data_IF_909501975329
#
_entry.id   IF_909501975329
#
_cell.length_a   1.000
_cell.length_b   1.000
_cell.length_c   1.000
_cell.angle_alpha   90.00
_cell.angle_beta   90.00
_cell.angle_gamma   90.00
#
_symmetry.space_group_name_H-M   'P 1'
#
loop_
_entity.id
_entity.type
_entity.pdbx_description
1 polymer ?
#
# COMPACT_ATOMS: atom_id res chain seq x y z
N UNK A 1 -29.33 -16.44 -13.64
CA UNK A 1 -28.72 -18.38 -14.80
C UNK A 1 -27.63 -17.97 -13.62
N UNK A 2 -26.82 -19.57 -13.99
CA UNK A 2 -25.79 -19.98 -12.99
C UNK A 2 -24.56 -19.18 -13.63
N UNK A 3 -24.60 -19.07 -14.91
CA UNK A 3 -23.82 -17.83 -15.38
C UNK A 3 -24.04 -16.84 -14.66
N UNK A 4 -24.58 -15.82 -14.44
CA UNK A 4 -24.69 -15.02 -14.01
C UNK A 4 -25.04 -14.24 -12.18
N UNK A 5 -24.05 -13.43 -11.53
CA UNK A 5 -24.13 -13.89 -10.04
C UNK A 5 -24.28 -12.59 -9.47
N UNK A 6 -25.10 -11.76 -8.62
CA UNK A 6 -25.80 -10.38 -8.49
C UNK A 6 -25.42 -10.57 -6.99
N UNK A 7 -24.29 -9.72 -6.00
CA UNK A 7 -24.45 -9.79 -4.52
C UNK A 7 -24.82 -8.69 -4.37
N UNK A 8 -26.03 -8.19 -3.60
CA UNK A 8 -26.20 -7.00 -2.84
C UNK A 8 -25.86 -7.29 -1.19
N UNK A 9 -25.33 -5.72 -0.89
CA UNK A 9 -25.73 -5.80 0.79
C UNK A 9 -25.51 -4.39 1.46
N UNK A 10 -25.10 -4.61 2.57
CA UNK A 10 -25.51 -3.03 3.10
C UNK A 10 -25.34 -3.67 4.93
N UNK A 11 -24.19 -2.64 5.09
CA UNK A 11 -23.81 -2.55 6.27
C UNK A 11 -24.41 -1.43 7.57
N UNK A 12 -25.25 -1.63 8.91
CA UNK A 12 -25.91 -0.46 9.69
C UNK A 12 -24.74 -0.57 10.86
N UNK A 13 -24.49 0.80 10.97
CA UNK A 13 -23.50 1.35 12.30
C UNK A 13 -24.10 1.95 12.80
N UNK A 14 -24.28 2.26 13.92
CA UNK A 14 -24.94 3.15 14.83
C UNK A 14 -23.89 3.67 15.87
N UNK A 15 -22.99 5.19 15.89
CA UNK A 15 -22.21 5.64 16.89
C UNK A 15 -22.98 6.94 17.42
N UNK A 16 -22.99 6.79 18.52
CA UNK A 16 -23.56 8.09 19.76
C UNK A 16 -23.63 9.57 18.79
N UNK A 17 -22.42 10.14 18.87
CA UNK A 17 -22.12 10.88 18.07
C UNK A 17 -22.45 11.56 16.93
N UNK A 18 -22.76 10.26 16.18
CA UNK A 18 -23.10 10.49 14.44
C UNK A 18 -23.93 10.06 13.66
N UNK A 19 -24.63 9.45 15.01
CA UNK A 19 -25.65 8.80 14.46
C UNK A 19 -25.94 7.14 13.85
N UNK A 20 -26.59 7.01 13.13
CA UNK A 20 -26.71 5.85 11.97
C UNK A 20 -26.26 6.15 11.06
N UNK A 21 -25.61 5.16 10.07
CA UNK A 21 -25.18 5.18 8.84
C UNK A 21 -25.13 3.75 8.13
N UNK A 22 -24.83 4.01 6.82
CA UNK A 22 -25.42 2.54 5.82
C UNK A 22 -24.49 3.06 4.96
N UNK A 23 -23.92 1.46 4.71
CA UNK A 23 -22.73 1.25 4.03
C UNK A 23 -23.30 0.17 3.06
N UNK A 24 -23.97 0.55 1.96
CA UNK A 24 -24.16 -0.56 0.72
C UNK A 24 -23.15 -0.75 0.01
N UNK A 25 -23.51 -1.97 -0.91
CA UNK A 25 -22.52 -2.85 -1.71
C UNK A 25 -23.05 -2.83 -2.86
N UNK A 26 -22.84 -3.61 -4.26
CA UNK A 26 -23.59 -4.34 -4.81
C UNK A 26 -22.40 -4.64 -5.48
N UNK A 27 -22.05 -5.90 -6.22
CA UNK A 27 -21.50 -6.70 -6.71
C UNK A 27 -21.86 -7.68 -8.31
N UNK A 28 -21.84 -7.47 -9.29
CA UNK A 28 -22.14 -8.63 -10.23
C UNK A 28 -20.94 -9.42 -10.67
N UNK A 29 -20.79 -10.41 -10.78
CA UNK A 29 -20.42 -11.75 -11.73
C UNK A 29 -20.68 -12.15 -12.78
N UNK A 30 -20.11 -12.50 -13.90
CA UNK A 30 -20.74 -12.60 -15.14
C UNK A 30 -19.17 -13.53 -15.31
N UNK A 31 -20.14 -14.97 -15.53
CA UNK A 31 -19.07 -15.78 -16.77
C UNK A 31 -19.68 -16.05 -18.19
N UNK A 32 -19.22 -15.49 -18.35
CA UNK A 32 -19.25 -14.74 -20.30
C UNK A 32 -19.05 -16.66 -20.98
N UNK A 33 -18.11 -17.03 -20.53
CA UNK A 33 -17.69 -18.77 -20.82
C UNK A 33 -17.27 -18.91 -19.97
N UNK A 34 -16.37 -20.14 -19.70
CA UNK A 34 -15.79 -21.35 -18.95
C UNK A 34 -14.44 -20.58 -18.84
N UNK A 35 -13.74 -19.57 -19.90
CA UNK A 35 -12.88 -19.25 -19.60
C UNK A 35 -12.57 -17.66 -19.15
N UNK A 36 -13.57 -17.02 -19.62
CA UNK A 36 -13.71 -15.48 -19.33
C UNK A 36 -15.30 -15.01 -18.29
N UNK A 37 -14.33 -14.71 -17.37
CA UNK A 37 -15.24 -13.65 -16.21
C UNK A 37 -15.41 -12.65 -16.46
N UNK A 38 -16.19 -11.71 -16.45
CA UNK A 38 -16.29 -10.10 -16.53
C UNK A 38 -16.51 -9.95 -14.53
N UNK A 39 -16.40 -8.79 -13.92
CA UNK A 39 -16.36 -8.56 -12.28
C UNK A 39 -16.76 -7.21 -12.55
N UNK A 40 -17.45 -6.70 -11.80
CA UNK A 40 -17.68 -5.01 -11.34
C UNK A 40 -18.79 -4.80 -9.76
N UNK A 41 -18.31 -3.31 -9.59
CA UNK A 41 -19.34 -3.35 -7.98
C UNK A 41 -18.94 -2.00 -8.07
N UNK A 42 -20.08 -1.55 -7.24
CA UNK A 42 -20.06 -0.59 -5.88
C UNK A 42 -19.78 -0.85 -4.57
N UNK A 43 -18.76 0.15 -3.86
CA UNK A 43 -18.80 -0.19 -2.31
C UNK A 43 -18.81 0.67 -2.06
N UNK A 44 -19.58 0.96 -0.59
CA UNK A 44 -18.96 2.65 -0.09
C UNK A 44 -18.14 2.25 1.49
N UNK A 45 -17.64 3.20 1.70
CA UNK A 45 -16.68 3.01 3.31
C UNK A 45 -17.26 4.52 4.20
N UNK A 46 -17.26 3.64 5.57
CA UNK A 46 -17.54 4.19 6.77
C UNK A 46 -16.54 4.39 7.57
N UNK A 47 -16.09 5.40 8.12
CA UNK A 47 -14.73 5.15 9.14
C UNK A 47 -15.55 6.52 10.46
N UNK A 48 -15.56 6.10 11.50
CA UNK A 48 -15.60 7.41 12.03
C UNK A 48 -14.06 7.45 13.19
N UNK A 49 -14.40 8.81 13.32
CA UNK A 49 -13.09 9.53 13.59
C UNK A 49 -12.84 8.38 15.38
N UNK A 50 -11.52 8.24 15.48
CA UNK A 50 -11.07 7.88 16.89
C UNK A 50 -11.47 8.49 18.09
N UNK A 51 -11.78 7.64 19.13
CA UNK A 51 -12.11 8.43 20.67
C UNK A 51 -10.80 9.80 20.99
N UNK A 52 -9.75 9.21 20.78
CA UNK A 52 -8.02 10.06 20.68
C UNK A 52 -8.72 11.39 19.88
N UNK A 53 -8.64 11.23 18.38
CA UNK A 53 -9.09 12.19 17.60
C UNK A 53 -10.23 13.40 18.30
N UNK A 54 -11.46 12.67 18.62
CA UNK A 54 -12.85 13.73 19.21
C UNK A 54 -12.53 13.87 20.35
N UNK A 55 -11.18 14.23 21.56
CA UNK A 55 -10.99 14.00 22.46
C UNK A 55 -10.95 15.39 23.11
N UNK A 56 -11.48 16.11 23.49
CA UNK A 56 -11.56 17.39 23.93
C UNK A 56 -10.53 17.83 25.33
N UNK A 57 -9.46 18.33 24.18
CA UNK A 57 -7.98 18.50 25.00
C UNK A 57 -6.85 17.50 24.36
N UNK A 58 -6.25 17.42 25.31
CA UNK A 58 -4.60 16.21 24.45
C UNK A 58 -4.96 14.88 24.63
N UNK A 59 -5.09 14.55 24.05
CA UNK A 59 -5.51 13.46 23.64
C UNK A 59 -4.13 12.09 23.68
N UNK A 60 -2.95 12.66 23.53
CA UNK A 60 -1.46 12.05 23.75
C UNK A 60 -0.62 12.94 23.22
N UNK A 61 0.67 12.07 23.74
CA UNK A 61 1.99 12.80 23.45
C UNK A 61 2.66 12.32 22.25
N UNK A 62 3.82 13.15 21.43
CA UNK A 62 4.55 12.23 20.48
C UNK A 62 5.94 12.81 20.69
N UNK A 63 6.89 12.28 19.55
CA UNK A 63 8.03 13.28 19.26
C UNK A 63 8.42 12.89 20.89
N UNK A 64 8.64 12.26 21.53
CA UNK A 64 9.33 11.84 22.64
C UNK A 64 9.08 12.50 24.28
N UNK A 65 7.30 13.14 24.02
CA UNK A 65 6.39 13.70 24.41
C UNK A 65 7.23 15.12 24.66
N UNK A 66 7.63 15.64 23.07
CA UNK A 66 7.39 17.11 23.01
C UNK A 66 6.45 17.63 21.78
N UNK A 67 5.76 16.83 21.61
CA UNK A 67 4.69 17.02 20.87
C UNK A 67 3.05 17.06 21.51
N UNK A 68 2.56 17.95 21.49
CA UNK A 68 1.06 17.32 22.54
C UNK A 68 0.05 17.02 20.97
N UNK A 69 -0.54 16.43 21.38
CA UNK A 69 -1.85 15.93 20.11
C UNK A 69 -3.41 15.84 21.05
N UNK A 70 -3.36 17.51 20.03
CA UNK A 70 -5.19 18.00 20.78
C UNK A 70 -5.91 17.34 19.54
N UNK A 71 -7.12 16.64 20.35
CA UNK A 71 -8.31 15.98 19.50
C UNK A 71 -9.47 17.24 19.36
N UNK A 72 -10.10 17.14 18.00
CA UNK A 72 -10.94 17.71 17.92
C UNK A 72 -12.76 17.37 17.22
N UNK A 73 -13.00 17.80 18.49
CA UNK A 73 -14.88 16.95 18.82
C UNK A 73 -15.71 17.46 17.70
N UNK A 74 -15.30 18.25 16.61
CA UNK A 74 -15.71 18.78 15.23
C UNK A 74 -15.49 17.95 14.23
N UNK A 75 -14.94 17.13 14.47
CA UNK A 75 -14.54 16.07 13.09
C UNK A 75 -15.60 15.15 12.49
N UNK A 76 -15.95 15.18 11.03
CA UNK A 76 -17.02 14.51 10.71
C UNK A 76 -16.21 12.96 10.63
N UNK A 77 -17.10 11.71 10.14
CA UNK A 77 -16.88 10.26 9.84
C UNK A 77 -16.38 10.68 8.42
N UNK A 78 -14.97 9.88 8.04
CA UNK A 78 -14.31 9.59 6.84
C UNK A 78 -15.61 8.98 6.36
N UNK A 79 -15.53 9.41 4.64
CA UNK A 79 -16.53 8.30 3.78
C UNK A 79 -15.65 7.94 2.44
N UNK A 80 -16.01 6.70 1.52
CA UNK A 80 -15.74 6.46 0.35
C UNK A 80 -16.55 5.95 -0.29
N UNK A 81 -16.16 5.99 -1.66
CA UNK A 81 -17.25 5.15 -2.55
C UNK A 81 -16.51 4.68 -3.69
N UNK A 82 -16.29 3.19 -3.51
CA UNK A 82 -15.43 2.93 -4.75
C UNK A 82 -15.84 1.94 -5.86
N UNK A 83 -15.84 2.33 -7.13
CA UNK A 83 -16.05 1.29 -8.14
C UNK A 83 -15.07 0.94 -8.54
N UNK A 84 -14.88 -0.47 -9.01
CA UNK A 84 -14.35 -1.52 -10.01
C UNK A 84 -14.71 -2.18 -11.07
N UNK A 85 -14.03 -2.63 -12.15
CA UNK A 85 -14.98 -3.23 -13.18
C UNK A 85 -13.30 -4.18 -13.90
N UNK A 86 -13.34 -5.69 -14.05
CA UNK A 86 -12.33 -6.15 -14.19
C UNK A 86 -13.03 -7.17 -14.84
N UNK A 87 -11.76 -7.67 -15.80
CA UNK A 87 -11.81 -9.00 -17.12
C UNK A 87 -10.32 -9.94 -16.51
N UNK A 88 -11.58 -11.22 -16.04
CA UNK A 88 -10.38 -12.87 -15.72
C UNK A 88 -10.53 -13.32 -17.12
N UNK A 89 -9.66 -13.87 -17.23
CA UNK A 89 -9.40 -15.28 -17.81
C UNK A 89 -8.76 -16.20 -16.98
N UNK A 90 -8.89 -17.59 -17.49
CA UNK A 90 -8.60 -18.47 -16.90
C UNK A 90 -8.62 -20.17 -18.44
N UNK A 91 -7.68 -20.15 -18.69
CA UNK A 91 -7.49 -21.28 -19.55
C UNK A 91 -7.89 -22.65 -18.91
N UNK A 92 -7.89 -22.81 -17.78
CA UNK A 92 -7.53 -24.07 -16.78
C UNK A 92 -6.37 -25.35 -17.52
N UNK A 93 -5.56 -24.87 -18.02
CA UNK A 93 -4.28 -25.15 -18.56
C UNK A 93 -3.06 -24.05 -17.68
N UNK A 94 -3.25 -23.79 -16.66
CA UNK A 94 -1.82 -22.66 -15.79
C UNK A 94 -1.92 -21.71 -16.28
N UNK A 95 -2.61 -21.03 -18.07
CA UNK A 95 -2.31 -19.81 -18.01
C UNK A 95 -3.87 -18.88 -17.55
N UNK A 96 -3.95 -18.01 -16.02
CA UNK A 96 -4.73 -17.10 -15.90
C UNK A 96 -4.20 -15.70 -15.88
N UNK A 97 -4.78 -14.83 -16.04
CA UNK A 97 -4.49 -13.51 -15.78
C UNK A 97 -5.97 -12.71 -15.70
N UNK A 98 -5.91 -11.02 -14.87
CA UNK A 98 -7.14 -10.54 -14.61
C UNK A 98 -6.69 -8.80 -14.85
N UNK A 99 -7.18 -8.01 -15.37
CA UNK A 99 -7.15 -6.63 -15.24
C UNK A 99 -8.46 -5.74 -14.98
N UNK A 100 -8.40 -4.98 -13.97
CA UNK A 100 -9.04 -4.50 -12.92
C UNK A 100 -8.67 -3.00 -12.42
N UNK A 101 -9.59 -2.22 -13.59
CA UNK A 101 -9.93 -0.66 -13.34
C UNK A 101 -10.78 -0.50 -12.15
N UNK A 102 -10.21 0.53 -11.39
CA UNK A 102 -10.73 1.06 -10.15
C UNK A 102 -10.95 2.59 -9.63
N UNK A 103 -11.90 3.00 -9.23
CA UNK A 103 -11.36 4.62 -8.67
C UNK A 103 -12.36 4.64 -7.42
N UNK A 104 -11.59 5.11 -6.14
CA UNK A 104 -12.15 5.79 -5.06
C UNK A 104 -12.50 6.99 -4.70
N UNK A 105 -13.29 7.89 -4.35
CA UNK A 105 -13.60 8.92 -3.84
C UNK A 105 -13.71 8.54 -2.59
N UNK A 106 -12.69 9.88 -1.44
CA UNK A 106 -13.41 10.17 -0.47
C UNK A 106 -13.26 11.30 -0.11
N UNK A 107 -13.95 11.42 1.23
CA UNK A 107 -14.65 12.65 1.60
C UNK A 107 -14.64 12.69 3.03
N UNK A 108 -14.10 13.81 3.16
CA UNK A 108 -13.98 13.98 4.89
C UNK A 108 -12.61 13.80 5.73
N UNK A 109 -11.77 12.95 4.32
CA UNK A 109 -10.57 12.86 4.73
C UNK A 109 -9.65 13.21 6.59
N UNK A 110 -9.50 12.27 7.20
CA UNK A 110 -9.22 13.17 9.04
C UNK A 110 -7.37 13.60 8.29
N UNK A 111 -6.97 14.04 8.49
CA UNK A 111 -5.55 14.48 8.73
C UNK A 111 -4.96 15.24 10.32
N UNK A 112 -3.99 15.04 10.52
CA UNK A 112 -3.14 16.15 11.40
C UNK A 112 -2.71 17.16 10.59
N UNK A 113 -2.60 18.58 11.65
CA UNK A 113 -2.12 19.54 11.14
C UNK A 113 -1.20 19.91 12.73
N UNK A 114 -0.32 20.49 12.31
CA UNK A 114 0.59 21.50 13.38
C UNK A 114 -0.30 22.77 13.76
N UNK A 115 -0.68 23.38 14.84
CA UNK A 115 -1.22 24.52 15.18
C UNK A 115 0.28 25.12 15.97
N UNK A 116 1.06 24.89 15.97
CA UNK A 116 2.17 25.41 16.28
C UNK A 116 3.58 24.32 16.46
N UNK A 117 4.73 24.68 17.51
CA UNK A 117 5.90 23.73 16.90
C UNK A 117 5.67 22.15 17.62
N UNK A 118 4.45 22.58 18.69
CA UNK A 118 4.81 21.63 19.73
C UNK A 118 3.86 21.05 20.23
N UNK A 119 2.31 21.54 19.08
CA UNK A 119 0.88 20.63 19.13
C UNK A 119 0.27 20.84 17.98
N UNK A 120 0.17 19.09 17.53
CA UNK A 120 -0.53 19.20 16.63
C UNK A 120 -2.26 18.59 16.95
N UNK A 121 -3.37 18.66 15.92
CA UNK A 121 -4.32 18.38 16.15
C UNK A 121 -4.93 18.05 14.86
N UNK A 122 -5.77 17.46 14.13
CA UNK A 122 -6.73 17.11 13.71
C UNK A 122 -7.53 17.98 12.75
N UNK A 123 -8.00 17.65 11.86
CA UNK A 123 -9.13 18.34 11.01
C UNK A 123 -9.86 16.87 9.38
N UNK A 124 -10.47 17.45 8.91
CA UNK A 124 -11.10 16.65 7.25
C UNK A 124 -10.79 18.08 7.05
N UNK A 125 -9.64 16.82 6.14
CA UNK A 125 -9.00 17.48 5.17
C UNK A 125 -9.76 17.58 3.91
N UNK A 126 -10.82 17.27 3.98
CA UNK A 126 -11.97 17.53 2.14
C UNK A 126 -12.10 16.18 1.41
N UNK A 127 -11.92 16.45 0.42
CA UNK A 127 -11.85 15.25 -0.98
C UNK A 127 -10.69 14.38 -1.57
N UNK A 128 -10.50 13.19 -1.43
CA UNK A 128 -9.85 13.19 -2.34
C UNK A 128 -9.79 11.58 -3.44
N UNK A 129 -9.31 11.22 -4.07
CA UNK A 129 -9.41 10.68 -5.27
C UNK A 129 -8.04 8.90 -5.38
N UNK A 130 -8.52 8.07 -5.42
CA UNK A 130 -7.21 7.40 -5.91
C UNK A 130 -8.03 6.60 -7.26
N UNK A 131 -7.17 6.64 -8.29
CA UNK A 131 -7.65 5.68 -9.76
C UNK A 131 -6.64 5.03 -9.99
N UNK A 132 -6.78 3.82 -10.62
CA UNK A 132 -5.54 2.82 -11.16
C UNK A 132 -6.29 2.05 -11.83
N UNK A 133 -5.15 0.73 -12.34
CA UNK A 133 -5.30 -0.37 -13.09
C UNK A 133 -4.19 -1.24 -12.37
N UNK A 134 -5.13 -2.67 -11.96
CA UNK A 134 -4.31 -3.62 -11.58
C UNK A 134 -3.93 -4.51 -12.73
N UNK A 135 -2.92 -5.18 -13.14
CA UNK A 135 -3.20 -6.36 -13.80
C UNK A 135 -2.33 -7.74 -12.76
N UNK A 136 -3.20 -8.55 -12.78
CA UNK A 136 -2.22 -10.11 -12.42
C UNK A 136 -2.45 -11.30 -13.14
N UNK A 137 -1.05 -11.96 -13.24
CA UNK A 137 -1.65 -13.10 -13.78
C UNK A 137 -0.70 -14.18 -13.48
N UNK A 138 -0.89 -15.70 -14.20
CA UNK A 138 0.16 -17.00 -14.10
C UNK A 138 0.34 -17.14 -15.13
N UNK A 139 1.36 -17.49 -15.98
CA UNK A 139 1.93 -17.32 -17.34
C UNK A 139 2.79 -19.14 -17.05
N UNK A 140 2.64 -20.30 -17.86
CA UNK A 140 3.43 -21.31 -18.45
C UNK A 140 4.72 -20.51 -19.34
N UNK A 141 5.17 -20.80 -19.04
CA UNK A 141 6.39 -20.33 -20.34
C UNK A 141 6.64 -21.60 -21.50
N UNK A 142 7.96 -22.07 -21.70
CA UNK A 142 8.12 -22.90 -23.00
C UNK A 142 7.78 -24.47 -21.88
N UNK A 143 7.61 -24.47 -20.20
CA UNK A 143 6.80 -25.97 -19.87
C UNK A 143 5.77 -25.64 -19.01
N UNK A 144 5.36 -26.57 -18.40
CA UNK A 144 4.44 -26.72 -17.18
C UNK A 144 5.08 -26.44 -16.17
N UNK A 145 6.49 -26.88 -16.03
CA UNK A 145 7.32 -26.38 -14.84
C UNK A 145 8.33 -24.99 -14.54
N UNK A 146 8.06 -24.43 -15.44
CA UNK A 146 8.52 -23.03 -15.79
C UNK A 146 7.37 -22.10 -15.79
N UNK A 147 7.09 -21.11 -14.50
CA UNK A 147 5.75 -20.36 -14.35
C UNK A 147 6.39 -19.04 -13.89
N UNK A 148 5.72 -17.73 -14.51
CA UNK A 148 5.90 -16.34 -14.26
C UNK A 148 4.77 -16.08 -14.01
N UNK A 149 5.09 -15.35 -12.49
CA UNK A 149 3.54 -14.92 -11.82
C UNK A 149 3.70 -13.58 -11.84
N UNK A 150 3.19 -12.37 -12.49
CA UNK A 150 2.99 -11.03 -12.68
C UNK A 150 1.71 -10.25 -11.67
N UNK A 151 2.28 -9.30 -11.25
CA UNK A 151 1.30 -8.71 -10.73
C UNK A 151 1.90 -6.63 -10.56
N UNK A 152 1.07 -5.88 -11.52
CA UNK A 152 1.10 -4.81 -11.72
C UNK A 152 0.52 -4.20 -11.09
N UNK A 153 0.55 -2.99 -10.63
CA UNK A 153 -0.22 -1.75 -10.39
C UNK A 153 0.09 -0.66 -10.75
N UNK A 154 -0.71 -0.12 -11.26
CA UNK A 154 -0.83 1.60 -11.98
C UNK A 154 -1.70 2.26 -11.15
N UNK A 155 -1.34 3.27 -10.57
CA UNK A 155 -2.09 3.95 -9.43
C UNK A 155 -1.86 5.83 -9.22
N UNK A 156 -3.05 6.32 -10.03
CA UNK A 156 -3.00 7.75 -9.33
C UNK A 156 -3.67 8.11 -8.47
N UNK A 157 -3.15 9.04 -7.50
CA UNK A 157 -3.86 10.01 -6.25
C UNK A 157 -3.67 11.30 -6.66
N UNK A 158 -4.76 11.77 -6.14
CA UNK A 158 -5.11 13.22 -5.87
C UNK A 158 -5.77 14.19 -4.74
N UNK A 159 -5.58 14.80 -4.20
CA UNK A 159 -6.14 15.55 -3.18
C UNK A 159 -6.67 16.68 -3.85
N UNK A 160 -8.23 16.87 -3.94
CA UNK A 160 -9.20 17.47 -4.98
C UNK A 160 -9.94 18.91 -4.30
N UNK A 161 -9.63 19.18 -3.18
CA UNK A 161 -9.61 20.46 -2.41
C UNK A 161 -8.54 20.73 -1.01
N UNK A 162 -8.70 21.60 -0.41
CA UNK A 162 -8.36 22.27 0.46
C UNK A 162 -6.54 22.99 -0.25
N UNK A 163 -5.58 23.01 0.69
CA UNK A 163 -4.69 23.93 0.08
C UNK A 163 -3.65 22.98 -0.70
N UNK A 164 -3.26 21.60 -0.47
CA UNK A 164 -3.06 20.94 -1.42
C UNK A 164 -4.10 20.29 -2.70
N UNK A 165 -4.90 21.05 -2.82
CA UNK A 165 -5.27 20.45 -4.26
C UNK A 165 -4.25 20.10 -5.37
N UNK A 166 -4.28 19.48 -6.16
CA UNK A 166 -4.12 18.70 -7.19
C UNK A 166 -2.56 17.87 -6.39
N UNK A 167 -2.21 17.91 -5.60
CA UNK A 167 -0.80 17.38 -4.79
C UNK A 167 -1.45 15.62 -4.56
N UNK A 168 -0.87 14.72 -5.00
CA UNK A 168 -0.59 13.36 -4.66
C UNK A 168 -1.17 12.85 -3.17
N UNK A 169 -1.65 11.62 -2.97
CA UNK A 169 -1.21 11.19 -0.92
C UNK A 169 -0.01 10.61 -1.44
N UNK A 170 0.47 10.81 -0.04
CA UNK A 170 1.33 10.07 0.93
C UNK A 170 1.87 8.52 0.76
N UNK A 171 2.82 8.60 0.23
CA UNK A 171 3.36 6.83 -0.52
C UNK A 171 2.26 5.92 -0.88
N UNK A 172 2.08 7.00 -2.39
CA UNK A 172 1.39 6.04 -3.10
C UNK A 172 1.92 6.20 -4.49
N UNK A 173 2.92 5.05 -4.62
CA UNK A 173 4.14 4.69 -5.90
C UNK A 173 3.00 5.14 -7.10
N UNK A 174 3.31 5.60 -8.27
CA UNK A 174 2.50 5.35 -9.60
C UNK A 174 2.29 4.10 -10.08
N UNK A 175 3.91 3.35 -9.76
CA UNK A 175 4.06 1.78 -10.57
C UNK A 175 4.32 1.16 -9.19
N UNK A 176 3.78 0.41 -9.48
CA UNK A 176 4.34 -1.68 -8.34
C UNK A 176 4.43 -2.69 -9.29
N UNK A 177 5.48 -3.17 -9.47
CA UNK A 177 5.42 -4.81 -10.23
C UNK A 177 6.11 -5.29 -8.99
N UNK A 178 5.28 -6.93 -9.44
CA UNK A 178 5.92 -7.77 -8.43
C UNK A 178 6.03 -9.23 -9.45
N UNK A 179 7.29 -9.39 -9.72
CA UNK A 179 7.43 -10.84 -10.89
C UNK A 179 8.56 -11.99 -9.70
N UNK A 180 7.55 -13.19 -10.00
CA UNK A 180 8.26 -14.44 -9.54
C UNK A 180 8.00 -15.25 -10.87
N UNK A 181 9.43 -15.79 -11.22
CA UNK A 181 9.77 -17.13 -11.97
C UNK A 181 10.02 -17.92 -10.63
N UNK A 182 8.91 -18.59 -11.30
CA UNK A 182 8.98 -20.54 -10.42
C UNK A 182 9.23 -21.41 -11.48
N UNK A 183 10.69 -22.21 -11.11
CA UNK A 183 10.68 -23.82 -11.91
C UNK A 183 11.17 -24.55 -11.29
N UNK A 184 10.28 -25.55 -11.45
CA UNK A 184 10.44 -27.08 -10.84
C UNK A 184 11.26 -27.55 -11.89
N UNK A 185 12.58 -28.24 -11.40
CA UNK A 185 13.80 -28.23 -11.89
C UNK A 185 13.91 -30.13 -12.31
N UNK A 186 13.49 -30.29 -11.05
CA UNK A 186 13.49 -32.35 -10.97
C UNK A 186 12.18 -32.57 -9.99
N UNK A 187 11.17 -33.37 -9.60
CA UNK A 187 10.03 -33.54 -8.75
C UNK A 187 11.07 -33.29 -7.84
N UNK A 188 12.16 -33.67 -7.14
CA UNK A 188 12.90 -32.89 -5.77
C UNK A 188 13.00 -31.27 -5.65
N UNK A 189 12.94 -30.90 -6.44
CA UNK A 189 14.03 -29.67 -6.47
C UNK A 189 13.19 -28.73 -7.26
N UNK A 190 13.07 -27.12 -6.36
CA UNK A 190 12.27 -26.20 -7.05
C UNK A 190 13.13 -25.06 -6.88
N UNK A 191 13.24 -24.03 -7.61
CA UNK A 191 13.46 -23.06 -7.44
C UNK A 191 12.64 -21.89 -7.67
N UNK A 192 13.14 -20.70 -7.32
CA UNK A 192 12.33 -18.94 -7.73
C UNK A 192 13.24 -18.03 -7.56
N UNK A 193 12.73 -17.24 -8.44
CA UNK A 193 13.84 -15.76 -8.65
C UNK A 193 12.30 -14.87 -8.15
N UNK A 194 12.39 -13.96 -7.56
CA UNK A 194 11.16 -12.75 -7.39
C UNK A 194 12.31 -11.77 -7.62
N UNK A 195 11.53 -10.62 -8.19
CA UNK A 195 11.90 -9.11 -7.90
C UNK A 195 10.66 -8.28 -7.94
N UNK A 196 10.23 -7.13 -6.76
CA UNK A 196 9.85 -6.23 -6.48
C UNK A 196 10.38 -4.88 -7.16
N UNK A 197 9.56 -4.09 -7.49
CA UNK A 197 9.77 -2.75 -8.10
C UNK A 197 8.31 -2.16 -7.37
N UNK A 198 9.11 -0.80 -6.94
CA UNK A 198 8.74 0.24 -6.80
C UNK A 198 8.89 1.58 -7.22
N UNK A 199 8.60 2.03 -7.77
CA UNK A 199 8.42 3.76 -8.59
C UNK A 199 8.28 4.36 -6.97
N UNK A 200 9.03 5.90 -7.56
CA UNK A 200 9.23 7.43 -6.84
C UNK A 200 8.23 7.35 -6.21
N UNK A 201 7.89 8.21 -4.96
CA UNK A 201 7.27 8.65 -4.26
C UNK A 201 7.18 9.92 -3.90
N UNK A 202 6.07 10.90 -4.22
CA UNK A 202 6.86 12.48 -3.32
C UNK A 202 7.11 11.79 -1.98
N UNK A 203 8.02 12.86 -1.54
CA UNK A 203 8.54 12.94 -0.18
C UNK A 203 7.62 13.63 0.51
N UNK A 204 7.00 14.93 0.18
CA UNK A 204 6.26 15.73 1.09
C UNK A 204 4.46 15.97 -0.15
N UNK A 205 3.83 16.16 0.74
CA UNK A 205 2.39 16.11 -0.07
C UNK A 205 1.96 17.56 0.35
N UNK A 206 2.15 18.80 1.07
CA UNK A 206 2.25 19.95 0.71
C UNK A 206 3.08 20.63 0.10
N UNK A 207 2.76 21.87 -0.45
CA UNK A 207 3.23 22.87 -1.47
C UNK A 207 4.72 23.07 -0.37
N UNK A 208 5.86 23.50 -1.42
CA UNK A 208 7.27 23.89 -1.11
C UNK A 208 7.09 24.56 -0.42
N UNK A 209 6.31 26.08 -0.48
CA UNK A 209 5.51 26.84 0.50
C UNK A 209 5.31 26.69 1.58
N UNK A 210 4.85 25.68 1.79
CA UNK A 210 3.84 25.42 3.40
C UNK A 210 5.15 24.02 3.71
N UNK A 211 5.95 24.09 3.33
CA UNK A 211 7.05 22.78 4.48
C UNK A 211 7.46 23.67 5.63
N UNK A 212 7.75 22.85 6.47
CA UNK A 212 8.42 23.66 7.75
C UNK A 212 9.78 24.01 7.14
N UNK A 213 10.78 24.49 8.43
CA UNK A 213 12.56 24.65 7.60
C UNK A 213 13.14 23.38 7.82
N UNK A 214 12.55 22.27 8.73
CA UNK A 214 13.88 20.97 8.32
C UNK A 214 13.03 20.46 7.14
N UNK A 215 11.93 20.42 7.00
CA UNK A 215 11.81 19.84 5.19
C UNK A 215 11.78 20.30 4.28
N UNK A 216 12.30 21.85 4.09
CA UNK A 216 12.72 22.51 3.34
C UNK A 216 13.95 22.04 2.76
N UNK A 217 15.04 21.95 4.00
CA UNK A 217 16.11 21.60 3.81
C UNK A 217 16.64 20.38 3.28
N UNK A 218 15.41 19.43 3.56
CA UNK A 218 15.46 17.54 3.04
C UNK A 218 15.29 18.16 1.76
N UNK A 219 14.21 18.85 1.45
CA UNK A 219 13.74 18.71 0.13
C UNK A 219 14.58 19.58 -0.80
N UNK A 220 15.47 20.31 -0.42
CA UNK A 220 16.73 21.25 -0.62
C UNK A 220 17.55 20.87 -1.28
N UNK A 221 17.94 19.48 -0.33
CA UNK A 221 19.04 18.30 -0.89
C UNK A 221 19.03 17.21 -1.20
N UNK A 222 17.37 16.69 -0.83
CA UNK A 222 17.51 15.18 -0.82
C UNK A 222 16.22 15.12 -2.52
N UNK A 223 15.78 16.49 -2.90
CA UNK A 223 15.04 16.46 -4.14
C UNK A 223 13.59 16.07 -3.20
N UNK A 224 12.79 16.14 -4.26
CA UNK A 224 10.92 16.57 -4.27
C UNK A 224 10.43 14.73 -4.07
N UNK A 225 11.69 13.93 -4.59
CA UNK A 225 10.63 12.41 -4.71
C UNK A 225 11.70 11.32 -3.94
N UNK A 226 11.17 10.63 -3.21
CA UNK A 226 11.81 9.56 -2.37
C UNK A 226 12.04 8.50 -3.71
N UNK A 227 13.83 8.14 -3.79
CA UNK A 227 13.86 7.04 -5.06
C UNK A 227 13.22 5.86 -5.61
N UNK A 228 12.49 5.42 -6.42
CA UNK A 228 12.21 4.33 -6.93
C UNK A 228 13.42 3.10 -6.40
N UNK A 229 13.19 2.05 -6.05
CA UNK A 229 13.79 0.69 -5.53
C UNK A 229 13.34 -0.36 -6.16
N UNK A 230 14.29 -1.09 -6.23
CA UNK A 230 14.19 -2.54 -6.99
C UNK A 230 15.32 -3.79 -6.05
N UNK A 231 14.15 -4.85 -5.57
CA UNK A 231 14.17 -5.82 -4.83
C UNK A 231 14.53 -7.13 -5.74
N UNK A 232 15.77 -7.90 -5.44
CA UNK A 232 15.58 -8.96 -6.40
C UNK A 232 15.65 -10.19 -5.14
N UNK A 233 15.05 -11.12 -5.03
CA UNK A 233 14.97 -12.07 -4.41
C UNK A 233 15.06 -13.32 -5.10
N UNK A 234 15.89 -14.92 -4.47
CA UNK A 234 15.97 -15.89 -4.73
C UNK A 234 16.23 -17.02 -3.80
N UNK A 235 15.21 -18.20 -4.36
CA UNK A 235 15.50 -19.57 -2.98
C UNK A 235 15.33 -20.66 -4.15
N UNK A 236 15.02 -21.59 -3.17
CA UNK A 236 15.18 -23.16 -3.63
C UNK A 236 14.70 -23.65 -2.75
N UNK A 237 13.59 -24.94 -3.12
CA UNK A 237 13.44 -25.92 -2.07
C UNK A 237 13.51 -27.33 -2.61
N UNK A 238 14.10 -28.29 -2.00
CA UNK A 238 15.07 -29.40 -2.23
C UNK A 238 14.04 -30.00 -1.11
N UNK A 239 13.13 -31.54 -1.42
CA UNK A 239 12.61 -32.46 -1.06
C UNK A 239 13.84 -33.62 -0.73
N UNK A 240 14.37 -33.76 0.20
CA UNK A 240 15.49 -34.69 -0.14
C UNK A 240 15.58 -36.40 0.44
N UNK A 241 13.86 -36.15 0.85
CA UNK A 241 13.75 -37.66 1.06
C UNK A 241 11.86 -36.96 1.09
N UNK A 242 11.17 -38.57 1.31
CA UNK A 242 9.79 -37.98 1.67
C UNK A 242 9.14 -37.66 3.03
N UNK A 243 10.24 -37.36 3.62
CA UNK A 243 9.81 -37.15 5.35
C UNK A 243 10.73 -35.79 5.55
N UNK A 244 11.53 -35.16 4.88
CA UNK A 244 12.42 -34.06 4.78
C UNK A 244 12.97 -33.46 3.71
N UNK A 245 12.64 -31.73 3.92
CA UNK A 245 12.33 -31.25 3.13
C UNK A 245 13.27 -29.56 3.62
N UNK A 246 14.31 -29.50 2.90
CA UNK A 246 15.08 -28.13 2.77
C UNK A 246 14.96 -26.70 2.09
N UNK A 247 14.59 -25.75 2.50
CA UNK A 247 14.16 -24.34 2.48
C UNK A 247 15.19 -23.34 2.53
N UNK A 248 15.89 -22.72 0.85
CA UNK A 248 16.78 -21.93 1.48
C UNK A 248 16.39 -19.96 0.30
N UNK A 249 16.64 -19.66 1.08
CA UNK A 249 16.75 -17.70 0.24
C UNK A 249 17.62 -17.01 0.36
N UNK A 250 17.94 -16.36 -0.45
CA UNK A 250 19.34 -14.91 -0.54
C UNK A 250 17.76 -13.87 -0.66
N UNK A 251 17.86 -12.94 0.24
CA UNK A 251 17.17 -11.81 0.15
C UNK A 251 17.96 -10.58 -0.11
N UNK A 252 17.46 -9.43 -1.03
CA UNK A 252 18.41 -8.50 -1.78
C UNK A 252 19.48 -9.48 -2.47
N UNK A 253 19.46 -9.73 -2.89
CA UNK A 253 20.76 -10.68 -4.36
C UNK A 253 21.97 -9.50 -4.82
N UNK A 254 20.98 -8.33 -4.88
CA UNK A 254 21.84 -7.56 -5.44
C UNK A 254 22.75 -6.59 -4.66
N UNK A 255 22.34 -6.86 -3.47
CA UNK A 255 22.78 -6.28 -1.87
C UNK A 255 23.06 -4.91 -2.03
N UNK A 256 22.02 -4.74 -2.24
CA UNK A 256 22.10 -2.33 -2.67
C UNK A 256 21.47 -2.31 -1.06
N UNK A 257 22.04 -1.02 -0.64
CA UNK A 257 21.36 -0.58 0.72
C UNK A 257 20.73 0.54 0.29
N UNK A 258 19.27 0.10 1.31
CA UNK A 258 18.26 1.34 1.10
C UNK A 258 18.57 2.26 2.35
N UNK A 259 19.30 1.97 3.15
CA UNK A 259 19.31 2.33 4.70
C UNK A 259 20.04 4.01 5.26
N UNK A 260 20.32 4.62 3.74
CA UNK A 260 21.13 5.64 3.54
C UNK A 260 20.38 7.27 4.40
N UNK A 261 19.92 6.80 5.06
CA UNK A 261 19.09 7.94 6.31
C UNK A 261 19.87 8.60 7.22
N UNK A 262 20.12 9.78 6.95
CA UNK A 262 20.43 11.04 7.81
C UNK A 262 19.28 11.56 8.53
N UNK A 263 20.32 12.22 9.47
CA UNK A 263 19.70 13.06 10.40
C UNK A 263 19.34 14.69 10.37
N UNK A 264 18.45 15.33 9.63
CA UNK A 264 18.06 16.63 9.65
C UNK A 264 17.92 17.44 10.64
N UNK A 265 18.29 19.13 11.13
CA UNK A 265 18.11 19.29 11.90
C UNK A 265 17.76 21.56 11.69
N UNK A 266 16.65 21.92 12.15
CA UNK A 266 16.53 23.30 11.81
C UNK A 266 15.89 23.73 13.03
N UNK A 267 16.43 24.46 13.92
CA UNK A 267 15.90 24.90 14.90
C UNK A 267 15.64 23.45 16.00
N UNK A 268 14.30 23.39 16.79
CA UNK A 268 14.67 22.37 17.72
C UNK A 268 13.38 21.14 16.60
N UNK A 269 13.38 21.04 15.38
CA UNK A 269 13.03 20.83 14.94
C UNK A 269 13.86 19.62 13.94
N UNK A 270 13.29 18.24 13.73
CA UNK A 270 14.51 17.39 13.25
C UNK A 270 13.66 16.25 12.43
N UNK A 271 14.09 15.75 11.44
CA UNK A 271 13.48 14.71 10.58
C UNK A 271 14.92 13.62 10.04
N UNK A 272 14.23 12.45 10.06
CA UNK A 272 14.70 11.75 9.41
C UNK A 272 15.07 10.89 8.07
N UNK A 273 15.86 11.40 7.43
CA UNK A 273 15.22 11.59 5.61
C UNK A 273 16.42 10.78 4.83
N UNK A 274 15.93 9.71 3.84
CA UNK A 274 17.16 9.01 3.09
C UNK A 274 16.71 9.26 1.77
N UNK A 275 17.50 8.67 0.59
CA UNK A 275 16.78 8.31 -0.65
C UNK A 275 15.79 7.38 -1.09
N UNK A 276 15.67 6.82 0.09
CA UNK A 276 14.28 5.91 -0.74
C UNK A 276 13.55 5.89 0.74
N UNK A 277 13.82 6.13 1.94
CA UNK A 277 13.08 6.29 2.83
C UNK A 277 12.55 7.55 3.25
N UNK A 278 12.03 8.21 4.07
CA UNK A 278 11.88 8.94 5.25
C UNK A 278 10.81 8.74 6.85
N UNK A 279 11.78 8.92 7.47
CA UNK A 279 11.06 8.46 8.96
C UNK A 279 10.34 10.02 9.86
N UNK A 280 9.10 10.15 9.93
CA UNK A 280 8.88 10.92 10.70
C UNK A 280 8.79 10.84 12.10
N UNK A 281 9.53 11.38 13.26
CA UNK A 281 9.15 11.07 14.49
C UNK A 281 8.25 10.09 15.30
N UNK A 282 7.47 9.39 14.83
CA UNK A 282 7.00 8.60 14.93
C UNK A 282 6.49 7.43 14.01
N UNK A 283 7.26 7.57 13.09
CA UNK A 283 7.00 6.35 12.05
C UNK A 283 8.47 5.29 11.98
N UNK A 284 7.80 4.06 12.45
CA UNK A 284 8.79 2.92 12.06
C UNK A 284 8.98 2.90 10.50
N UNK A 285 9.74 3.57 9.86
CA UNK A 285 9.72 3.20 8.28
C UNK A 285 9.95 1.97 7.92
N UNK A 286 9.46 1.26 7.21
CA UNK A 286 9.68 -0.19 6.45
C UNK A 286 11.07 0.01 5.50
N UNK A 287 12.51 -0.36 6.66
CA UNK A 287 13.44 -0.39 5.78
C UNK A 287 13.93 -1.97 5.09
N UNK A 288 13.99 -1.67 3.70
CA UNK A 288 14.63 -3.08 3.56
C UNK A 288 15.94 -3.37 3.57
N UNK A 289 16.10 -4.55 4.55
CA UNK A 289 17.47 -5.18 4.95
C UNK A 289 18.60 -5.24 3.67
N UNK A 290 19.52 -5.20 4.12
CA UNK A 290 20.57 -5.26 3.57
C UNK A 290 20.36 -6.71 2.65
N UNK A 291 21.60 -7.96 2.02
CA UNK A 291 21.41 -8.90 1.64
C UNK A 291 21.30 -10.18 3.06
N UNK A 292 20.61 -10.65 3.02
CA UNK A 292 20.33 -11.46 4.11
C UNK A 292 19.95 -12.92 3.72
N UNK A 293 20.23 -14.45 4.41
CA UNK A 293 20.22 -15.42 3.96
C UNK A 293 19.20 -15.96 5.23
N UNK A 294 18.13 -16.75 4.87
CA UNK A 294 17.55 -17.77 5.54
C UNK A 294 17.33 -18.99 4.59
N UNK A 295 17.42 -20.28 5.93
CA UNK A 295 17.46 -21.22 5.40
C UNK A 295 16.28 -22.40 6.66
N UNK A 296 15.40 -23.20 6.23
CA UNK A 296 14.70 -24.14 6.80
C UNK A 296 14.72 -25.61 6.50
N UNK A 297 14.76 -26.56 7.43
CA UNK A 297 14.55 -27.54 7.49
C UNK A 297 13.59 -28.36 8.01
N UNK A 298 12.21 -29.24 7.12
CA UNK A 298 11.39 -29.33 7.74
C UNK A 298 11.06 -30.37 7.69
N UNK A 299 10.80 -31.55 8.90
CA UNK A 299 10.85 -32.71 8.93
C UNK A 299 9.83 -33.27 9.87
N UNK A 300 9.00 -34.37 8.74
CA UNK A 300 7.35 -34.89 9.02
C UNK A 300 7.58 -36.27 9.74
N UNK A 301 6.68 -36.71 10.49
CA UNK A 301 6.79 -38.02 11.17
C UNK A 301 5.95 -38.61 10.30
#
# INVERSE_FOLDING_TARGET
TDALALTAGSRYEHHEQFGGHFSPRAYLVWDVTDAWTLKGGVTTGYKAPSMGQLHKGISGVSGQGRTNLLGNPELKPEESVSYEAGVYYDNLAGLNANITGFITDFSNKIVSYSIDDNTNSYTNSGKARLHGVEFAGTLPLWSEDVTLSLNYTWTQSEQRDGDNKGAPLSYTPEHMVNAKLNWQITEEVASWLGARYRDKTPRFTQNYSSLSAVQKKVYDEKGEYLKAWTVVDAGMSWKVTDTLALNAAVNNVLNKDYSDVSLYRAGSSTLYAGDYFQTGASTTGYVIPERNYWMSLNYQF
#
